data_IF_172716919041
#
_entry.id   IF_172716919041
#
_cell.length_a   1.000
_cell.length_b   1.000
_cell.length_c   1.000
_cell.angle_alpha   90.00
_cell.angle_beta   90.00
_cell.angle_gamma   90.00
#
_symmetry.space_group_name_H-M   'P 1'
#
loop_
_entity.id
_entity.type
_entity.pdbx_description
1 polymer ?
#
# COMPACT_ATOMS: atom_id res chain seq x y z
N UNK A 1 21.18 4.17 42.01
CA UNK A 1 21.26 3.50 40.67
C UNK A 1 20.87 2.54 39.87
N UNK A 2 19.90 2.14 40.47
CA UNK A 2 18.66 0.65 39.42
C UNK A 2 17.89 1.72 39.24
N UNK A 3 17.11 2.51 39.60
CA UNK A 3 16.23 3.49 38.85
C UNK A 3 16.71 4.22 37.63
N UNK A 4 17.55 4.34 37.90
CA UNK A 4 18.10 5.23 36.48
C UNK A 4 18.20 3.84 35.21
N UNK A 5 18.90 3.13 35.55
CA UNK A 5 18.79 2.00 34.65
C UNK A 5 17.48 1.75 34.15
N UNK A 6 16.23 1.26 35.11
CA UNK A 6 14.98 1.35 34.96
C UNK A 6 14.41 1.88 34.00
N UNK A 7 14.53 3.48 34.69
CA UNK A 7 14.02 4.61 33.26
C UNK A 7 14.82 4.74 32.08
N UNK A 8 16.07 4.08 31.78
CA UNK A 8 17.23 4.15 30.08
C UNK A 8 15.82 3.07 29.56
N UNK A 9 16.10 2.03 30.28
CA UNK A 9 15.04 0.68 29.90
C UNK A 9 14.13 0.96 29.37
N UNK A 10 13.10 1.99 30.17
CA UNK A 10 11.79 2.14 29.31
C UNK A 10 11.74 3.10 28.60
N UNK A 11 12.64 3.95 28.13
CA UNK A 11 12.99 4.90 27.29
C UNK A 11 13.38 4.24 26.47
N UNK A 12 13.79 2.85 25.56
CA UNK A 12 14.54 2.60 24.89
C UNK A 12 13.55 1.54 24.26
N UNK A 13 12.88 1.05 25.17
CA UNK A 13 11.44 0.51 24.75
C UNK A 13 10.82 0.95 24.04
N UNK A 14 10.41 2.00 23.93
CA UNK A 14 9.65 3.12 23.11
C UNK A 14 9.96 3.24 21.98
N UNK A 15 11.08 3.48 21.77
CA UNK A 15 12.02 3.31 20.23
C UNK A 15 11.23 2.32 19.40
N UNK A 16 11.40 0.91 19.94
CA UNK A 16 11.26 -0.41 19.50
C UNK A 16 9.76 -0.63 18.70
N UNK A 17 9.03 -0.13 19.29
CA UNK A 17 7.56 -0.06 19.01
C UNK A 17 6.79 0.30 17.79
N UNK A 18 7.61 1.20 17.25
CA UNK A 18 6.99 2.05 15.48
C UNK A 18 8.05 1.72 14.92
N UNK A 19 8.87 0.43 14.59
CA UNK A 19 9.24 -0.21 13.33
C UNK A 19 8.79 -0.66 12.34
N UNK A 20 7.86 -0.24 11.65
CA UNK A 20 7.54 -0.36 10.36
C UNK A 20 8.58 -1.31 9.31
N UNK A 21 8.25 -2.25 8.89
CA UNK A 21 9.03 -2.95 8.00
C UNK A 21 9.16 -1.74 6.62
N UNK A 22 10.08 -1.50 5.51
CA UNK A 22 10.75 -0.74 4.55
C UNK A 22 9.34 -1.23 3.46
N UNK A 23 8.99 -2.71 3.13
CA UNK A 23 8.29 -3.51 2.49
C UNK A 23 7.76 -4.51 2.55
N UNK A 24 6.43 -4.78 2.19
CA UNK A 24 5.61 -6.40 2.37
C UNK A 24 6.06 -7.07 1.53
N UNK A 25 5.73 -8.65 1.74
CA UNK A 25 6.22 -9.16 0.85
C UNK A 25 5.07 -9.44 -0.59
N UNK A 26 3.89 -9.25 -0.03
CA UNK A 26 2.44 -9.50 -0.98
C UNK A 26 1.29 -8.15 -0.33
N UNK A 27 0.56 -8.72 -1.13
CA UNK A 27 -0.31 -7.43 -0.80
C UNK A 27 -1.67 -7.90 -0.79
N UNK A 28 -2.71 -7.43 0.38
CA UNK A 28 -4.27 -7.87 -0.26
C UNK A 28 -4.81 -6.79 -0.46
N UNK A 29 -5.64 -6.28 -1.45
CA UNK A 29 -6.83 -5.45 -1.74
C UNK A 29 -8.23 -5.82 -1.51
N UNK A 30 -9.27 -4.80 -0.43
CA UNK A 30 -10.28 -4.64 -0.53
C UNK A 30 -10.87 -3.66 -0.84
N UNK A 31 -11.69 -3.88 -2.06
CA UNK A 31 -12.52 -3.20 -2.25
C UNK A 31 -14.06 -3.10 -1.65
N UNK A 32 -14.07 -2.26 -0.85
CA UNK A 32 -15.47 -1.73 -0.39
C UNK A 32 -16.61 -0.69 -0.34
N UNK A 33 -16.14 -0.46 -1.34
CA UNK A 33 -17.25 0.48 -2.23
C UNK A 33 -18.18 0.21 -3.36
N UNK A 34 -19.07 0.58 -4.01
CA UNK A 34 -19.70 0.26 -4.64
C UNK A 34 -18.97 0.41 -6.23
N UNK A 35 -17.86 1.30 -6.47
CA UNK A 35 -17.37 1.50 -7.41
C UNK A 35 -16.12 0.59 -7.78
N UNK A 36 -15.30 0.18 -9.27
CA UNK A 36 -14.49 -0.46 -9.84
C UNK A 36 -13.60 0.66 -9.54
N UNK A 37 -12.33 0.16 -8.84
CA UNK A 37 -11.00 0.74 -8.53
C UNK A 37 -9.88 0.26 -9.30
N UNK A 38 -9.23 1.49 -9.34
CA UNK A 38 -7.58 1.26 -10.48
C UNK A 38 -6.63 1.73 -9.41
N UNK A 39 -5.98 0.51 -9.70
CA UNK A 39 -4.18 1.20 -8.81
C UNK A 39 -3.16 0.49 -9.65
N UNK A 40 -1.97 0.84 -8.75
CA UNK A 40 -0.91 -0.22 -9.47
C UNK A 40 -0.03 -0.16 -8.25
N UNK A 41 0.54 -1.75 -8.28
CA UNK A 41 1.45 -1.66 -6.84
C UNK A 41 3.08 -1.31 -7.14
N UNK A 42 3.97 -0.82 -6.32
CA UNK A 42 5.49 -0.64 -7.11
C UNK A 42 6.29 -0.63 -5.55
N UNK A 43 7.25 -0.96 -5.76
CA UNK A 43 8.08 -0.92 -4.92
C UNK A 43 9.74 -1.36 -5.76
N UNK A 44 10.30 -2.13 -5.25
CA UNK A 44 11.99 -1.77 -5.28
C UNK A 44 12.52 -3.57 -4.85
N UNK A 45 13.63 -3.53 -4.66
CA UNK A 45 13.99 -4.92 -4.02
C UNK A 45 13.79 -5.52 -2.73
N UNK A 46 13.92 -6.36 -2.19
CA UNK A 46 13.35 -7.20 -0.88
C UNK A 46 13.68 -6.36 0.18
N UNK A 47 12.74 -5.93 1.34
CA UNK A 47 12.98 -4.76 2.19
C UNK A 47 13.88 -3.51 2.10
N UNK A 48 13.80 -2.56 0.81
CA UNK A 48 14.19 -1.28 -0.08
C UNK A 48 13.20 -0.68 -0.27
N UNK A 49 12.99 0.67 0.25
CA UNK A 49 12.31 1.85 0.12
C UNK A 49 12.85 2.21 -1.17
N UNK A 50 11.83 2.30 -2.02
CA UNK A 50 12.33 2.36 -3.87
C UNK A 50 10.92 2.38 -4.78
N UNK A 51 11.28 2.66 -5.62
CA UNK A 51 9.66 2.53 -6.61
C UNK A 51 10.32 2.01 -8.00
N UNK A 52 11.70 1.01 -8.18
CA UNK A 52 12.35 1.10 -9.59
C UNK A 52 11.29 -0.25 -10.17
N UNK A 53 10.61 -0.96 -9.49
CA UNK A 53 9.28 -1.83 -10.30
C UNK A 53 7.84 -1.23 -10.11
N UNK A 54 6.73 -1.45 -10.90
CA UNK A 54 5.76 -0.97 -11.45
C UNK A 54 4.94 -2.16 -11.53
N UNK A 55 3.65 -2.40 -11.46
CA UNK A 55 2.54 -3.45 -12.29
C UNK A 55 2.55 -2.92 -12.76
N UNK A 56 1.35 -3.55 -14.34
CA UNK A 56 -0.02 -2.70 -14.65
C UNK A 56 -0.65 -2.00 -13.82
N UNK A 57 -1.90 -1.45 -14.55
CA UNK A 57 -2.76 -0.94 -14.02
C UNK A 57 -3.67 -2.21 -13.63
N UNK A 58 -4.22 -2.23 -12.46
CA UNK A 58 -5.42 -3.37 -11.75
C UNK A 58 -6.78 -2.95 -11.46
N UNK A 59 -7.68 -3.51 -12.31
CA UNK A 59 -8.93 -3.19 -11.73
C UNK A 59 -9.69 -4.33 -10.76
N UNK A 60 -10.22 -3.68 -9.57
CA UNK A 60 -10.55 -4.87 -8.41
C UNK A 60 -12.21 -4.03 -8.80
N UNK A 61 -13.22 -5.22 -8.90
CA UNK A 61 -14.68 -4.96 -8.71
C UNK A 61 -15.12 -4.11 -7.50
N UNK A 62 -16.44 -3.80 -7.31
CA UNK A 62 -17.27 -3.61 -6.19
C UNK A 62 -17.18 -4.62 -5.62
N UNK A 63 -17.05 -4.38 -3.88
CA UNK A 63 -16.91 -5.56 -3.09
C UNK A 63 -16.51 -6.95 -3.43
N UNK A 64 -14.83 -6.58 -4.11
CA UNK A 64 -13.96 -7.96 -4.42
C UNK A 64 -12.89 -7.40 -3.70
N UNK A 65 -11.95 -8.76 -3.22
CA UNK A 65 -11.24 -8.83 -3.12
C UNK A 65 -9.71 -9.80 -3.89
N UNK A 66 -9.15 -9.04 -3.73
CA UNK A 66 -7.75 -9.11 -5.05
C UNK A 66 -6.76 -9.53 -4.19
N UNK A 67 -5.88 -10.45 -4.39
CA UNK A 67 -4.37 -10.83 -3.91
C UNK A 67 -3.04 -10.56 -5.17
N UNK A 68 -2.43 -9.89 -4.24
CA UNK A 68 -1.39 -9.75 -5.42
C UNK A 68 -0.15 -10.70 -4.75
N UNK A 69 -0.25 -11.78 -5.10
CA UNK A 69 0.69 -12.75 -4.38
C UNK A 69 2.35 -12.46 -5.08
N UNK A 70 2.86 -12.19 -4.01
CA UNK A 70 4.44 -11.81 -4.00
C UNK A 70 4.80 -11.28 -5.45
N UNK A 71 5.83 -10.53 -5.32
CA UNK A 71 6.19 -9.26 -5.92
C UNK A 71 7.17 -9.99 -7.19
N UNK A 72 7.08 -11.24 -7.63
CA UNK A 72 8.10 -12.00 -8.46
C UNK A 72 8.42 -10.89 -9.90
N UNK A 73 9.31 -10.42 -10.84
CA UNK A 73 9.30 -10.12 -12.15
C UNK A 73 8.53 -11.48 -12.86
N UNK A 74 8.32 -11.03 -14.41
CA UNK A 74 7.76 -11.57 -15.61
C UNK A 74 8.47 -12.66 -15.64
N UNK A 75 9.65 -12.69 -15.81
CA UNK A 75 10.39 -13.84 -16.22
C UNK A 75 11.39 -14.60 -14.87
N UNK A 76 10.74 -14.99 -13.80
CA UNK A 76 11.21 -15.76 -12.58
C UNK A 76 11.91 -14.51 -11.81
N UNK A 77 12.44 -14.62 -10.81
CA UNK A 77 13.72 -14.22 -10.30
C UNK A 77 13.34 -14.07 -8.42
N UNK A 78 14.12 -12.97 -7.56
CA UNK A 78 13.94 -12.60 -6.15
C UNK A 78 12.51 -12.12 -6.26
N UNK A 79 11.59 -12.53 -5.17
CA UNK A 79 10.27 -11.40 -4.75
C UNK A 79 10.76 -10.26 -4.70
N UNK A 80 10.68 -8.76 -5.58
CA UNK A 80 10.57 -7.28 -4.99
C UNK A 80 9.81 -7.51 -3.60
N UNK A 81 9.96 -5.99 -3.06
CA UNK A 81 9.26 -5.57 -2.31
C UNK A 81 8.28 -4.88 -2.61
N UNK A 82 7.10 -4.39 -1.67
CA UNK A 82 5.97 -4.05 -2.12
C UNK A 82 6.22 -2.37 -1.13
N UNK A 83 5.99 -1.55 -1.24
CA UNK A 83 6.46 -0.73 -0.86
C UNK A 83 5.11 0.41 -0.57
N UNK A 84 4.35 0.58 -2.10
CA UNK A 84 2.96 0.93 -1.91
C UNK A 84 2.49 0.57 -2.95
N UNK A 85 0.68 1.94 -3.28
CA UNK A 85 0.06 1.89 -4.24
C UNK A 85 0.34 3.17 -4.89
N UNK A 86 0.53 3.52 -6.61
CA UNK A 86 -0.63 4.50 -7.36
C UNK A 86 -2.01 4.27 -7.37
N UNK A 87 -2.66 5.25 -6.74
CA UNK A 87 -4.29 5.00 -6.75
C UNK A 87 -4.54 5.69 -8.03
N UNK A 88 -5.27 5.42 -9.35
CA UNK A 88 -6.07 6.06 -9.68
C UNK A 88 -7.25 6.60 -9.47
N UNK A 89 -7.78 7.93 -9.81
CA UNK A 89 -9.03 8.28 -9.83
C UNK A 89 -9.95 7.26 -10.49
N UNK A 90 -9.42 7.00 -11.56
CA UNK A 90 -10.48 6.16 -12.77
C UNK A 90 -9.96 5.76 -13.34
N UNK A 91 -10.48 5.12 -14.91
CA UNK A 91 -9.79 4.42 -15.91
C UNK A 91 -9.15 5.20 -16.87
N UNK A 92 -7.60 4.66 -17.06
CA UNK A 92 -6.46 5.08 -17.52
C UNK A 92 -7.52 5.93 -18.99
N UNK A 93 -8.38 5.49 -19.97
CA UNK A 93 -9.36 6.25 -20.78
C UNK A 93 -9.93 7.24 -20.33
N UNK A 94 -9.83 8.04 -18.91
CA UNK A 94 -10.76 8.97 -18.69
C UNK A 94 -9.53 9.87 -18.27
N UNK A 95 -8.25 9.94 -18.28
CA UNK A 95 -6.61 10.89 -17.93
C UNK A 95 -7.28 11.30 -16.61
N UNK A 96 -7.39 10.11 -15.48
CA UNK A 96 -7.74 10.12 -14.26
C UNK A 96 -6.81 10.64 -13.34
N UNK A 97 -6.38 11.74 -12.37
CA UNK A 97 -5.96 11.80 -11.32
C UNK A 97 -5.63 10.85 -10.58
N UNK A 98 -4.34 10.87 -9.58
CA UNK A 98 -3.99 9.63 -8.53
C UNK A 98 -3.16 10.77 -7.60
N UNK A 99 -3.26 9.88 -6.27
CA UNK A 99 -1.95 9.48 -5.62
C UNK A 99 -1.46 8.28 -5.38
N UNK A 100 -0.97 8.22 -4.29
CA UNK A 100 -0.35 7.61 -3.77
C UNK A 100 -0.06 7.13 -2.13
N UNK A 101 -0.21 6.03 -1.64
CA UNK A 101 -0.54 4.86 -0.39
C UNK A 101 0.14 3.90 -0.43
N UNK A 102 1.48 4.34 1.45
CA UNK A 102 2.23 2.90 1.31
C UNK A 102 2.81 2.92 2.52
N UNK A 103 4.34 2.47 2.49
CA UNK A 103 4.86 2.32 3.88
C UNK A 103 4.89 4.04 4.42
N UNK A 104 5.04 4.26 5.26
CA UNK A 104 5.06 5.01 6.18
C UNK A 104 6.55 5.48 6.27
N UNK A 105 7.44 4.72 6.51
CA UNK A 105 8.53 4.38 6.74
C UNK A 105 9.68 4.66 5.49
N UNK A 106 8.82 4.45 4.21
CA UNK A 106 9.13 5.32 3.38
C UNK A 106 8.84 6.48 2.58
N UNK A 107 8.03 6.82 3.74
CA UNK A 107 7.57 8.49 3.50
C UNK A 107 6.61 8.74 2.57
N UNK A 108 5.89 7.48 2.88
CA UNK A 108 4.23 7.35 1.59
C UNK A 108 3.24 7.66 2.64
N UNK A 109 2.14 8.64 2.42
CA UNK A 109 1.02 8.26 2.74
C UNK A 109 0.55 7.64 3.23
N UNK A 110 -0.39 7.13 4.37
CA UNK A 110 -1.24 5.90 4.84
C UNK A 110 -2.08 6.07 3.88
N UNK A 111 -2.68 7.03 3.36
CA UNK A 111 -4.01 7.47 3.18
C UNK A 111 -4.34 8.22 1.85
N UNK A 112 -5.06 8.04 0.68
CA UNK A 112 -5.64 9.06 -0.20
C UNK A 112 -7.02 9.14 -0.11
N UNK A 113 -7.68 10.34 -0.22
CA UNK A 113 -9.48 10.58 -0.64
C UNK A 113 -9.20 11.28 -1.83
N UNK A 114 -10.01 10.69 -2.93
CA UNK A 114 -10.19 11.05 -4.27
C UNK A 114 -12.20 10.88 -4.56
N UNK A 115 -12.06 11.46 -5.23
CA UNK A 115 -13.63 11.12 -6.27
C UNK A 115 -13.49 10.06 -7.39
N UNK A 116 -14.12 8.75 -6.98
CA UNK A 116 -13.70 7.86 -8.12
C UNK A 116 -14.32 7.84 -9.39
N UNK A 117 -13.57 7.94 -10.48
CA UNK A 117 -14.64 8.09 -12.19
C UNK A 117 -14.59 6.38 -12.43
N UNK A 118 -16.08 6.59 -12.95
CA UNK A 118 -16.79 5.40 -13.73
C UNK A 118 -15.77 4.44 -15.01
N UNK A 119 -16.13 3.47 -15.41
CA UNK A 119 -15.75 3.49 -16.81
C UNK A 119 -16.08 4.26 -17.90
N UNK A 120 -17.54 4.81 -17.73
CA UNK A 120 -17.98 6.37 -18.77
C UNK A 120 -17.66 7.50 -18.48
N UNK A 121 -16.00 7.94 -17.36
CA UNK A 121 -15.73 9.12 -17.21
C UNK A 121 -16.56 10.29 -16.12
N UNK A 122 -17.47 9.38 -15.78
CA UNK A 122 -18.47 9.74 -15.02
C UNK A 122 -18.23 10.03 -13.37
N UNK A 123 -18.23 11.12 -12.62
CA UNK A 123 -18.18 10.82 -11.09
C UNK A 123 -19.29 9.41 -10.68
N UNK A 124 -18.56 8.45 -9.45
CA UNK A 124 -19.10 7.10 -9.01
C UNK A 124 -19.32 7.71 -7.43
N UNK A 125 -18.04 7.91 -7.07
CA UNK A 125 -18.42 8.15 -5.02
C UNK A 125 -17.62 8.52 -4.75
N UNK A 126 -16.92 9.55 -3.59
CA UNK A 126 -16.35 9.51 -3.13
C UNK A 126 -15.73 8.31 -2.61
N UNK A 127 -14.12 8.18 -2.04
CA UNK A 127 -13.67 7.11 -1.83
C UNK A 127 -12.13 7.57 -1.21
N UNK A 128 -11.85 6.20 -0.02
CA UNK A 128 -10.34 6.39 0.21
C UNK A 128 -10.29 5.16 0.09
N UNK A 129 -8.89 5.77 -0.33
CA UNK A 129 -7.59 4.51 -0.12
C UNK A 129 -6.85 4.60 0.85
N UNK A 130 -6.72 3.40 1.96
CA UNK A 130 -6.20 3.46 2.97
C UNK A 130 -4.83 2.03 2.64
N UNK A 131 -3.72 2.32 3.34
CA UNK A 131 -2.27 1.42 3.66
C UNK A 131 -2.36 0.83 4.89
N UNK A 132 -2.55 -0.27 4.79
CA UNK A 132 -1.90 -0.83 6.50
C UNK A 132 -1.08 -1.85 5.96
N UNK A 133 0.53 -1.10 6.28
CA UNK A 133 1.96 -1.85 6.18
C UNK A 133 2.01 -2.60 6.99
N UNK A 134 3.14 -3.40 6.44
CA UNK A 134 3.61 -4.50 7.27
C UNK A 134 4.26 -4.42 8.96
N UNK A 135 3.98 -4.55 9.51
CA UNK A 135 4.24 -3.69 11.04
C UNK A 135 5.40 -4.36 11.68
N UNK A 136 5.76 -5.73 11.32
CA UNK A 136 7.63 -6.14 11.83
C UNK A 136 8.54 -6.27 11.09
N UNK A 137 7.69 -7.32 9.73
CA UNK A 137 9.00 -7.69 8.87
C UNK A 137 8.35 -7.66 7.30
N UNK A 138 9.25 -7.80 6.83
CA UNK A 138 9.14 -7.13 5.10
C UNK A 138 8.78 -8.79 4.57
N UNK A 139 8.46 -9.88 5.68
CA UNK A 139 7.78 -10.96 4.52
C UNK A 139 6.54 -11.22 5.11
N UNK A 140 6.02 -10.25 5.21
CA UNK A 140 3.92 -10.00 5.90
C UNK A 140 3.32 -9.38 4.75
N UNK A 141 2.51 -9.32 4.72
CA UNK A 141 1.56 -9.13 4.03
C UNK A 141 0.62 -7.73 3.92
N UNK A 142 0.92 -6.80 3.37
CA UNK A 142 0.24 -5.44 3.16
C UNK A 142 -1.02 -5.63 3.31
N UNK A 143 -2.21 -4.37 3.40
CA UNK A 143 -3.29 -4.60 3.00
C UNK A 143 -3.46 -2.95 2.71
N UNK A 144 -4.63 -3.06 1.69
CA UNK A 144 -4.91 -1.86 0.78
C UNK A 144 -6.64 -2.39 0.72
N UNK A 145 -7.00 -1.10 1.64
CA UNK A 145 -8.83 -0.78 1.65
C UNK A 145 -9.08 0.84 1.16
N UNK A 146 -10.12 -0.12 0.15
CA UNK A 146 -11.13 1.12 -0.68
C UNK A 146 -12.15 1.27 0.24
N UNK A 147 -12.50 2.43 0.70
CA UNK A 147 -13.46 2.62 1.97
C UNK A 147 -14.72 4.01 1.05
N UNK A 148 -15.85 3.99 1.20
CA UNK A 148 -16.44 5.03 0.89
C UNK A 148 -16.39 6.33 1.46
#
# INVERSE_FOLDING_TARGET
MKKLLLSLIIMLASIAAFAQAPSAYSLVVYNQTKCTQYFMVFGDEFCVCGSTYASAVIAIPPSATFTYPNSVPLFGGTPKGIVGAKILDGTPGCTPNGGAVGQGTCGLPPSYGFINISGSCTPCAQTKATWYPAAQSCQETAKLVFTP
#
